data_IF_055501421287
#
_entry.id   IF_055501421287
#
_cell.length_a   1.000
_cell.length_b   1.000
_cell.length_c   1.000
_cell.angle_alpha   90.00
_cell.angle_beta   90.00
_cell.angle_gamma   90.00
#
_symmetry.space_group_name_H-M   'P 1'
#
loop_
_entity.id
_entity.type
_entity.pdbx_description
1 polymer ?
#
# COMPACT_ATOMS: atom_id res chain seq x y z
N UNK A 1 -3.22 -17.40 13.00
CA UNK A 1 -1.93 -17.62 13.13
C UNK A 1 -1.06 -15.85 12.77
N UNK A 2 0.08 -16.47 13.97
CA UNK A 2 0.20 -14.96 13.31
C UNK A 2 1.03 -14.39 11.85
N UNK A 3 0.85 -13.01 11.95
CA UNK A 3 1.36 -12.76 10.49
C UNK A 3 2.90 -12.60 10.53
N UNK A 4 3.26 -13.65 10.27
CA UNK A 4 4.78 -13.35 10.64
C UNK A 4 5.63 -13.60 8.86
N UNK A 5 7.06 -13.42 8.16
CA UNK A 5 7.66 -13.49 7.32
C UNK A 5 6.83 -15.07 6.31
N UNK A 6 6.80 -16.11 6.52
CA UNK A 6 6.29 -17.60 6.00
C UNK A 6 4.92 -17.09 5.88
N UNK A 7 4.17 -16.28 6.41
CA UNK A 7 2.55 -15.93 6.36
C UNK A 7 2.65 -14.80 5.26
N UNK A 8 3.66 -14.02 5.35
CA UNK A 8 3.70 -13.15 4.10
C UNK A 8 4.59 -13.41 3.28
N UNK A 9 5.17 -14.35 3.01
CA UNK A 9 5.55 -14.56 1.75
C UNK A 9 4.29 -15.90 0.88
N UNK A 10 3.16 -16.07 1.94
CA UNK A 10 2.20 -17.31 1.25
C UNK A 10 1.18 -15.92 0.78
N UNK A 11 1.13 -14.96 1.30
CA UNK A 11 0.21 -13.89 0.97
C UNK A 11 0.45 -13.39 -0.06
N UNK A 12 1.96 -13.11 -0.63
CA UNK A 12 2.88 -12.43 -1.36
C UNK A 12 2.82 -13.49 -2.89
N UNK A 13 2.38 -14.77 -2.29
CA UNK A 13 2.19 -15.82 -3.73
C UNK A 13 1.12 -15.47 -4.67
N UNK A 14 -0.01 -15.44 -3.52
CA UNK A 14 -1.85 -15.33 -3.63
C UNK A 14 -1.92 -13.94 -4.48
N UNK A 15 -0.92 -12.75 -3.90
CA UNK A 15 -1.03 -11.76 -4.42
C UNK A 15 -1.06 -11.29 -5.91
N UNK A 16 0.22 -12.11 -6.30
CA UNK A 16 1.02 -12.17 -7.25
C UNK A 16 0.36 -12.55 -8.68
N UNK A 17 -0.99 -13.56 -8.35
CA UNK A 17 -1.87 -13.78 -8.79
C UNK A 17 -2.22 -12.61 -10.10
N UNK A 18 -1.97 -11.31 -9.10
CA UNK A 18 -2.93 -10.27 -10.00
C UNK A 18 -1.94 -9.22 -10.15
N UNK A 19 -0.12 -9.42 -10.42
CA UNK A 19 0.42 -8.96 -11.62
C UNK A 19 -0.32 -8.81 -13.24
N UNK A 20 -0.18 -7.29 -13.46
CA UNK A 20 -0.10 -6.85 -14.51
C UNK A 20 -1.58 -6.55 -14.87
N UNK A 21 -2.56 -6.51 -13.19
CA UNK A 21 -3.67 -6.24 -12.94
C UNK A 21 -3.48 -4.31 -12.92
N UNK A 22 -4.91 -3.70 -13.38
CA UNK A 22 -5.32 -2.06 -13.26
C UNK A 22 -5.64 -2.23 -12.28
N UNK A 23 -4.79 -1.09 -11.31
CA UNK A 23 -6.09 -0.55 -10.09
C UNK A 23 -7.17 0.40 -10.76
N UNK A 24 -8.33 -0.27 -10.51
CA UNK A 24 -9.36 0.84 -10.91
C UNK A 24 -10.16 1.36 -10.13
N UNK A 25 -10.29 1.42 -9.06
CA UNK A 25 -10.59 2.29 -7.37
C UNK A 25 -9.59 2.03 -6.43
N UNK A 26 -9.88 3.12 -5.62
CA UNK A 26 -9.33 3.42 -4.25
C UNK A 26 -10.39 3.76 -3.46
N UNK A 27 -10.19 3.03 -2.10
CA UNK A 27 -10.77 3.40 -1.35
C UNK A 27 -10.49 3.24 0.48
N UNK A 28 -10.41 4.13 1.23
CA UNK A 28 -10.08 4.38 2.30
C UNK A 28 -11.74 4.16 3.66
N UNK A 29 -11.99 3.10 3.92
CA UNK A 29 -13.16 2.71 4.60
C UNK A 29 -12.87 3.54 6.03
N UNK A 30 -11.69 3.14 6.69
CA UNK A 30 -11.72 3.55 7.54
C UNK A 30 -10.13 4.37 7.76
N UNK A 31 -9.70 4.65 9.59
CA UNK A 31 -8.65 5.23 9.45
C UNK A 31 -7.08 5.02 8.80
N UNK A 32 -7.29 3.54 9.34
CA UNK A 32 -5.71 2.73 8.77
C UNK A 32 -6.15 1.51 7.59
N UNK A 33 -7.20 2.19 6.82
CA UNK A 33 -7.30 0.65 6.09
C UNK A 33 -7.40 1.58 4.94
N UNK A 34 -7.13 0.75 3.46
CA UNK A 34 -7.15 0.69 2.28
C UNK A 34 -7.71 -0.16 1.53
N UNK A 35 -8.95 0.26 0.63
CA UNK A 35 -9.25 -0.87 -0.40
C UNK A 35 -8.47 -0.58 -1.93
N UNK A 36 -7.81 -1.52 -2.37
CA UNK A 36 -7.63 -1.50 -3.37
C UNK A 36 -8.94 -2.37 -4.55
N UNK A 37 -9.07 -1.97 -5.62
CA UNK A 37 -9.59 -3.07 -6.54
C UNK A 37 -8.85 -3.20 -7.93
N UNK A 38 -8.57 -4.53 -7.94
CA UNK A 38 -7.88 -4.69 -9.21
C UNK A 38 -8.81 -5.28 -10.09
N UNK A 39 -8.23 -4.53 -11.40
CA UNK A 39 -9.13 -5.54 -12.40
C UNK A 39 -7.96 -6.02 -13.24
N UNK A 40 -8.34 -7.74 -13.63
CA UNK A 40 -7.39 -8.63 -14.23
C UNK A 40 -8.07 -9.46 -14.88
N UNK A 41 -8.05 -9.71 -16.24
CA UNK A 41 -8.45 -10.57 -16.88
C UNK A 41 -10.26 -10.82 -16.80
N UNK A 42 -10.68 -8.92 -17.18
CA UNK A 42 -12.07 -9.42 -16.75
C UNK A 42 -12.95 -9.39 -15.36
N UNK A 43 -11.89 -9.64 -14.26
CA UNK A 43 -12.04 -10.33 -12.83
C UNK A 43 -11.74 -9.10 -11.90
N UNK A 44 -12.42 -8.50 -10.75
CA UNK A 44 -12.11 -7.59 -9.68
C UNK A 44 -12.30 -8.14 -8.42
N UNK A 45 -10.37 -7.73 -8.08
CA UNK A 45 -10.23 -8.39 -6.68
C UNK A 45 -10.04 -7.09 -5.84
N UNK A 46 -10.80 -7.10 -4.57
CA UNK A 46 -10.42 -5.58 -3.56
C UNK A 46 -9.53 -6.77 -2.96
N UNK A 47 -8.51 -6.10 -3.03
CA UNK A 47 -7.07 -6.07 -2.01
C UNK A 47 -7.48 -5.05 -0.80
N UNK A 48 -7.56 -5.65 0.57
CA UNK A 48 -7.87 -4.99 1.99
C UNK A 48 -6.07 -4.81 2.33
N UNK A 49 -5.80 -3.50 3.00
CA UNK A 49 -4.47 -3.13 3.18
C UNK A 49 -4.83 -2.81 4.60
N UNK A 50 -3.93 -3.10 5.33
CA UNK A 50 -4.30 -2.87 6.86
C UNK A 50 -3.31 -2.49 7.67
N UNK A 51 -3.17 -0.99 8.43
CA UNK A 51 -1.96 -0.71 9.57
C UNK A 51 -2.68 -0.65 10.13
N UNK A 52 -4.03 -1.43 11.04
CA UNK A 52 -4.79 -1.47 12.42
C UNK A 52 -3.61 -1.49 13.07
N UNK A 53 -3.28 -1.05 14.19
CA UNK A 53 -2.63 -1.21 15.36
C UNK A 53 -2.48 -2.64 16.46
N UNK A 54 -3.84 -3.13 16.03
CA UNK A 54 -3.97 -4.81 16.91
C UNK A 54 -4.51 -5.76 15.24
N UNK A 55 -4.93 -5.15 14.64
CA UNK A 55 -4.92 -6.36 13.20
C UNK A 55 -4.20 -6.06 11.84
N UNK A 56 -3.27 -5.00 12.25
CA UNK A 56 -2.51 -5.31 10.63
C UNK A 56 -2.38 -6.51 10.14
N UNK A 57 -2.75 -6.37 8.48
CA UNK A 57 -2.72 -7.49 7.45
C UNK A 57 -3.42 -6.76 6.34
N UNK A 58 -2.44 -7.99 4.73
CA UNK A 58 -3.15 -7.30 3.59
C UNK A 58 -4.04 -8.88 3.15
N UNK A 59 -4.71 -9.09 2.71
CA UNK A 59 -5.53 -9.78 2.12
C UNK A 59 -6.87 -9.49 1.23
N UNK A 60 -7.15 -10.39 0.05
CA UNK A 60 -8.07 -10.52 -0.35
C UNK A 60 -9.44 -10.18 -0.03
N UNK A 61 -10.09 -9.21 0.02
CA UNK A 61 -11.52 -9.41 0.78
C UNK A 61 -13.05 -9.34 -0.11
N UNK A 62 -14.02 -10.23 0.37
CA UNK A 62 -15.02 -10.04 -0.44
C UNK A 62 -16.31 -9.07 0.62
N UNK A 63 -15.46 -8.66 1.41
CA UNK A 63 -16.54 -8.12 2.44
C UNK A 63 -17.34 -6.49 1.64
N UNK A 64 -18.50 -5.92 1.97
CA UNK A 64 -18.32 -4.71 1.57
C UNK A 64 -17.96 -3.71 2.79
N UNK A 65 -17.51 -2.48 2.73
CA UNK A 65 -17.54 -1.73 3.83
C UNK A 65 -18.28 -0.53 2.82
N UNK A 66 -18.59 0.05 3.92
CA UNK A 66 -19.24 1.91 3.99
C UNK A 66 -17.67 2.51 3.99
N UNK A 67 -17.50 3.48 2.95
CA UNK A 67 -16.71 4.75 2.64
C UNK A 67 -17.29 5.65 2.79
N UNK A 68 -16.23 6.59 4.05
CA UNK A 68 -16.36 8.02 4.63
C UNK A 68 -16.98 9.29 3.11
N UNK A 69 -17.97 9.68 3.41
CA UNK A 69 -18.57 10.84 2.43
C UNK A 69 -17.07 11.78 1.54
N UNK A 70 -16.41 12.04 2.35
CA UNK A 70 -15.15 12.38 1.90
C UNK A 70 -14.07 11.49 2.16
N UNK A 71 -12.85 11.91 0.96
CA UNK A 71 -12.44 10.93 1.25
C UNK A 71 -10.71 11.16 1.59
N UNK A 72 -10.01 11.09 2.59
CA UNK A 72 -9.02 10.97 3.26
C UNK A 72 -8.13 11.92 2.33
N UNK A 73 -6.92 12.57 2.79
CA UNK A 73 -5.76 12.78 2.66
C UNK A 73 -4.89 11.54 1.14
N UNK A 74 -4.52 10.70 2.29
CA UNK A 74 -3.70 9.40 2.04
C UNK A 74 -4.86 9.08 1.08
N UNK A 75 -5.60 8.37 0.21
CA UNK A 75 -6.15 8.42 -0.23
C UNK A 75 -6.24 9.03 -1.61
N UNK A 76 -7.11 9.96 -1.22
CA UNK A 76 -6.76 11.10 -2.17
C UNK A 76 -5.22 11.06 -3.11
N UNK A 77 -4.12 10.90 -2.57
CA UNK A 77 -2.18 10.94 -2.97
C UNK A 77 -2.61 9.70 -3.72
N UNK A 78 -2.93 8.37 -3.29
CA UNK A 78 -3.10 6.94 -3.78
C UNK A 78 -3.94 7.61 -5.41
N UNK A 79 -5.17 8.07 -5.43
CA UNK A 79 -5.75 7.94 -6.46
C UNK A 79 -5.05 9.45 -7.40
N UNK A 80 -4.39 10.07 -7.12
CA UNK A 80 -3.47 10.92 -7.98
C UNK A 80 -2.80 10.55 -8.53
N UNK A 81 -1.60 9.55 -7.54
CA UNK A 81 -0.81 8.86 -8.85
C UNK A 81 -1.03 7.29 -8.90
N UNK A 82 -1.48 6.40 -8.72
CA UNK A 82 -1.74 4.56 -8.82
C UNK A 82 -2.74 4.45 -9.25
N UNK A 83 -4.18 5.35 -9.07
CA UNK A 83 -5.02 5.24 -9.50
C UNK A 83 -5.41 4.96 -11.34
N UNK A 84 -5.51 4.02 -11.79
CA UNK A 84 -5.30 3.56 -13.38
C UNK A 84 -4.18 3.02 -14.09
N UNK A 85 -2.93 2.53 -12.76
CA UNK A 85 -2.03 2.34 -12.95
C UNK A 85 -1.59 1.16 -12.92
N UNK A 86 -0.81 0.11 -13.33
CA UNK A 86 -0.30 -1.55 -13.54
C UNK A 86 0.11 -1.93 -12.85
N UNK A 87 0.00 -2.93 -11.58
CA UNK A 87 0.49 -3.55 -10.58
C UNK A 87 1.90 -4.41 -11.63
N UNK A 88 3.17 -4.14 -11.23
CA UNK A 88 3.86 -4.85 -11.67
C UNK A 88 4.50 -6.06 -11.80
N UNK A 89 4.56 -5.80 -10.02
CA UNK A 89 5.22 -6.76 -9.12
C UNK A 89 4.67 -6.77 -7.75
N UNK A 90 5.00 -7.58 -6.84
CA UNK A 90 4.09 -8.06 -5.96
C UNK A 90 4.96 -8.78 -5.19
N UNK A 91 6.22 -8.30 -4.08
CA UNK A 91 7.40 -9.21 -3.20
C UNK A 91 7.64 -9.30 -2.04
N UNK A 92 8.07 -9.56 -1.55
CA UNK A 92 7.98 -9.43 -0.06
C UNK A 92 9.22 -8.78 0.00
N UNK A 93 9.83 -8.00 1.18
CA UNK A 93 11.30 -7.14 1.46
C UNK A 93 12.01 -8.15 2.87
N UNK A 94 13.02 -8.64 2.97
CA UNK A 94 14.37 -9.33 3.17
C UNK A 94 13.35 -10.33 3.59
N UNK A 95 12.49 -11.05 3.37
CA UNK A 95 11.77 -12.39 4.11
C UNK A 95 11.05 -11.87 5.80
N UNK A 96 10.83 -9.92 5.59
CA UNK A 96 10.06 -9.35 6.78
C UNK A 96 8.71 -9.77 6.55
N UNK A 97 7.91 -8.72 7.84
CA UNK A 97 6.07 -8.65 7.24
C UNK A 97 5.69 -7.19 6.53
N UNK A 98 6.68 -7.69 4.99
CA UNK A 98 7.17 -5.88 4.17
C UNK A 98 6.36 -6.72 3.18
N UNK A 99 5.28 -6.28 2.34
CA UNK A 99 4.44 -6.58 0.92
C UNK A 99 4.98 -5.00 0.22
N UNK A 100 5.63 -5.15 -1.11
CA UNK A 100 6.27 -4.11 -1.85
C UNK A 100 5.45 -4.47 -3.20
N UNK A 101 4.42 -3.61 -3.27
CA UNK A 101 3.81 -3.86 -4.61
C UNK A 101 4.47 -1.96 -5.55
N UNK A 102 5.17 -3.12 -6.66
CA UNK A 102 5.37 -2.23 -7.94
C UNK A 102 4.54 -1.80 -8.73
N UNK A 103 4.42 -0.22 -9.16
CA UNK A 103 3.28 0.04 -9.98
C UNK A 103 3.61 1.09 -10.91
N UNK A 104 3.19 0.97 -12.10
CA UNK A 104 3.01 1.83 -12.84
C UNK A 104 2.26 2.50 -13.14
N UNK A 105 2.02 4.05 -12.48
CA UNK A 105 1.28 5.07 -12.83
C UNK A 105 1.34 5.90 -13.95
N UNK A 106 0.76 6.82 -13.81
CA UNK A 106 0.64 7.69 -14.95
C UNK A 106 1.01 9.80 -14.25
N UNK A 107 1.84 10.45 -15.04
CA UNK A 107 2.03 11.02 -14.48
C UNK A 107 0.83 12.51 -14.93
N UNK A 108 0.62 13.41 -14.83
CA UNK A 108 -0.11 14.49 -15.00
C UNK A 108 -0.12 14.66 -16.17
N UNK A 109 0.97 14.64 -17.39
CA UNK A 109 1.60 14.74 -18.43
C UNK A 109 1.17 13.54 -19.22
N UNK A 110 0.75 12.55 -18.23
CA UNK A 110 0.68 11.13 -19.18
C UNK A 110 1.64 10.47 -18.90
N UNK A 111 2.61 10.75 -19.30
CA UNK A 111 4.39 9.89 -18.84
C UNK A 111 4.03 8.74 -17.96
N UNK A 112 4.71 7.49 -18.25
CA UNK A 112 4.72 6.39 -17.44
C UNK A 112 5.59 6.45 -16.18
N UNK A 113 5.08 6.76 -14.89
CA UNK A 113 6.25 6.76 -13.42
C UNK A 113 5.68 5.36 -12.46
N UNK A 114 7.29 5.07 -11.84
CA UNK A 114 6.97 4.32 -11.40
C UNK A 114 6.72 4.63 -9.51
N UNK A 115 5.57 4.16 -8.94
CA UNK A 115 5.93 4.12 -7.54
C UNK A 115 5.76 2.77 -7.33
N UNK A 116 6.19 2.73 -5.60
CA UNK A 116 6.27 1.78 -4.86
C UNK A 116 5.15 1.88 -3.79
N UNK A 117 4.10 0.75 -3.40
CA UNK A 117 3.19 1.01 -2.39
C UNK A 117 3.99 -0.17 -1.74
N UNK A 118 3.89 0.42 -0.23
CA UNK A 118 5.25 -0.69 0.88
C UNK A 118 3.94 -0.54 1.38
N UNK A 119 3.46 -2.23 2.36
CA UNK A 119 3.04 -2.32 3.42
C UNK A 119 3.61 -2.73 4.76
N UNK A 120 4.13 -2.18 5.60
CA UNK A 120 5.00 -2.63 6.80
C UNK A 120 3.84 -3.04 7.79
N UNK A 121 3.82 -4.64 8.46
CA UNK A 121 3.32 -5.24 8.86
C UNK A 121 3.57 -5.67 10.54
N UNK A 122 3.54 -4.41 11.14
CA UNK A 122 4.34 -4.22 13.00
C UNK A 122 3.98 -4.13 14.17
N UNK A 123 2.73 -4.64 13.98
CA UNK A 123 1.30 -4.34 15.23
C UNK A 123 0.91 -2.71 14.75
N UNK A 124 1.06 -2.15 16.15
CA UNK A 124 0.99 -0.43 16.59
C UNK A 124 2.12 0.15 15.43
N UNK A 125 2.94 -0.53 15.41
CA UNK A 125 4.22 0.64 13.93
C UNK A 125 3.61 0.38 12.74
N UNK A 126 2.55 -0.30 12.10
CA UNK A 126 2.40 -0.98 10.72
C UNK A 126 1.70 0.69 10.33
N UNK A 127 2.19 0.41 9.31
CA UNK A 127 1.98 1.95 7.77
C UNK A 127 2.01 1.51 6.64
N UNK A 128 1.76 1.91 5.89
CA UNK A 128 1.30 2.09 4.34
C UNK A 128 1.80 3.04 3.76
N UNK A 129 2.48 3.03 2.93
CA UNK A 129 3.35 4.24 2.35
C UNK A 129 3.57 4.18 0.84
N UNK A 130 2.90 5.46 0.32
CA UNK A 130 3.49 5.55 -1.35
C UNK A 130 5.02 6.08 -1.68
N UNK A 131 5.51 5.44 -2.17
CA UNK A 131 7.07 5.79 -2.43
C UNK A 131 7.03 6.28 -4.11
N UNK A 132 7.86 7.47 -4.38
CA UNK A 132 8.28 7.29 -6.36
C UNK A 132 9.17 7.04 -6.48
N UNK A 133 9.66 7.08 -7.49
CA UNK A 133 10.84 6.32 -7.77
C UNK A 133 11.87 6.33 -7.74
N UNK A 134 12.75 7.60 -6.83
CA UNK A 134 13.85 8.12 -6.62
C UNK A 134 13.48 7.58 -4.60
N UNK A 135 12.32 6.48 -4.52
CA UNK A 135 12.23 6.17 -3.03
C UNK A 135 11.83 7.38 -1.82
N UNK A 136 11.37 8.47 -2.57
CA UNK A 136 10.66 9.68 -1.41
C UNK A 136 9.70 9.50 -1.57
N UNK A 137 9.22 9.35 -0.13
CA UNK A 137 7.56 9.10 0.48
C UNK A 137 6.53 10.53 -0.12
N UNK A 138 5.77 9.89 -1.16
CA UNK A 138 4.58 10.67 -1.47
C UNK A 138 3.45 10.61 -0.77
N UNK A 139 3.18 10.30 0.14
CA UNK A 139 2.39 9.85 1.51
C UNK A 139 2.33 9.18 1.90
N UNK A 140 1.64 8.62 3.55
CA UNK A 140 1.83 7.59 4.16
C UNK A 140 0.20 7.50 4.74
N UNK A 141 -0.27 6.65 5.38
CA UNK A 141 -1.31 6.40 6.17
C UNK A 141 -1.41 6.69 7.49
N UNK A 142 0.00 7.00 8.19
CA UNK A 142 0.38 7.20 9.68
C UNK A 142 1.33 7.83 9.36
N UNK A 143 1.31 9.32 9.32
CA UNK A 143 2.86 10.43 9.46
C UNK A 143 3.38 10.08 11.15
N UNK A 144 4.67 9.95 10.58
CA UNK A 144 5.48 10.05 12.26
C UNK A 144 6.72 10.92 12.18
N UNK A 145 6.21 12.13 12.50
CA UNK A 145 7.71 13.27 13.00
C UNK A 145 8.90 12.71 13.41
N UNK A 146 9.96 13.25 13.09
CA UNK A 146 11.35 13.08 14.45
C UNK A 146 11.06 12.77 15.28
N UNK A 147 10.34 13.65 16.42
CA UNK A 147 9.91 13.77 18.10
C UNK A 147 9.38 12.06 18.05
N UNK A 148 8.50 11.66 17.11
CA UNK A 148 7.73 10.22 17.87
C UNK A 148 9.00 8.97 17.27
N UNK A 149 9.85 9.14 16.33
CA UNK A 149 10.21 8.62 16.27
C UNK A 149 11.48 8.88 15.91
N UNK A 150 13.13 8.78 16.25
CA UNK A 150 14.84 9.33 15.70
C UNK A 150 15.35 8.84 14.52
N UNK A 151 14.56 7.02 14.67
CA UNK A 151 15.11 6.17 13.25
C UNK A 151 14.92 6.71 12.49
N UNK A 152 13.81 6.84 11.68
CA UNK A 152 13.12 7.32 10.24
C UNK A 152 12.06 8.65 10.58
N UNK A 153 12.04 9.37 9.86
CA UNK A 153 11.01 10.16 9.64
C UNK A 153 9.65 9.69 8.90
N UNK A 154 8.79 9.61 8.92
CA UNK A 154 7.65 9.16 7.59
C UNK A 154 6.38 10.53 7.36
N UNK A 155 7.04 11.03 6.61
CA UNK A 155 6.05 11.88 6.45
C UNK A 155 6.78 11.78 4.82
N UNK A 156 5.58 12.95 3.74
CA UNK A 156 5.22 13.25 2.75
C UNK A 156 6.85 14.05 2.65
N UNK A 157 7.92 14.09 1.74
CA UNK A 157 8.84 14.27 1.20
C UNK A 157 10.16 13.78 1.62
N UNK A 158 10.24 12.86 2.55
CA UNK A 158 11.08 12.79 3.14
C UNK A 158 11.42 11.12 2.34
N UNK A 159 12.66 10.68 2.48
CA UNK A 159 13.89 9.78 2.33
C UNK A 159 13.19 8.50 2.97
N UNK A 160 12.66 7.36 2.31
CA UNK A 160 12.50 6.24 2.52
C UNK A 160 13.86 5.71 3.10
N UNK A 161 13.40 4.91 4.68
CA UNK A 161 14.61 4.34 5.24
C UNK A 161 13.97 3.16 5.71
N UNK A 162 14.09 1.93 5.03
CA UNK A 162 13.65 0.79 5.70
C UNK A 162 13.16 0.44 7.42
N UNK A 163 12.26 0.09 8.30
CA UNK A 163 12.83 -0.38 9.26
C UNK A 163 13.78 -1.43 10.03
N UNK A 164 14.03 -0.76 11.25
CA UNK A 164 15.25 -1.91 11.51
C UNK A 164 15.12 -2.84 11.58
#
# INVERSE_FOLDING_TARGET
>A
MPFDGVFTNSIVKELSEFVEGKIDKVYQPSKDEIILIVKKDRKNIKLLLSANPSFPRVHITYSSMENPKAPPNFCMALRKHILGGIIKSVSQVNFDRIIQFEIEGLTELGDAMQYKLICEIMGKHSNILLLNNENTIVDCIKHIGHNMNRYREIMPGADYVMPP
#
